data_IF_806513173265
#
_entry.id   IF_806513173265
#
_cell.length_a   1.000
_cell.length_b   1.000
_cell.length_c   1.000
_cell.angle_alpha   90.00
_cell.angle_beta   90.00
_cell.angle_gamma   90.00
#
_symmetry.space_group_name_H-M   'P 1'
#
loop_
_entity.id
_entity.type
_entity.pdbx_description
1 polymer ?
#
# COMPACT_ATOMS: atom_id res chain seq x y z
N UNK A 1 -55.19 84.21 0.44
CA UNK A 1 -54.63 85.58 -0.23
C UNK A 1 -53.08 84.85 -0.12
N UNK A 2 -52.01 84.76 -1.83
CA UNK A 2 -51.10 84.67 -1.99
C UNK A 2 -49.94 83.28 -2.01
N UNK A 3 -50.35 82.77 -2.69
CA UNK A 3 -48.88 82.68 -4.21
C UNK A 3 -47.53 81.84 -3.57
N UNK A 4 -47.05 80.68 -3.81
CA UNK A 4 -46.18 80.24 -4.96
C UNK A 4 -44.79 80.10 -4.11
N UNK A 5 -43.92 79.02 -3.91
CA UNK A 5 -43.99 77.86 -5.55
C UNK A 5 -42.28 77.55 -5.75
N UNK A 6 -41.63 76.52 -5.76
CA UNK A 6 -40.34 76.01 -5.81
C UNK A 6 -39.64 75.64 -5.04
N UNK A 7 -39.20 74.25 -4.50
CA UNK A 7 -38.10 73.64 -5.00
C UNK A 7 -37.00 73.51 -4.71
N UNK A 8 -36.27 72.70 -3.80
CA UNK A 8 -34.90 72.30 -4.00
C UNK A 8 -34.49 70.63 -3.47
N UNK A 9 -34.35 69.93 -3.93
CA UNK A 9 -33.88 68.63 -3.96
C UNK A 9 -32.78 68.49 -2.60
N UNK A 10 -32.42 68.07 -1.86
CA UNK A 10 -31.18 67.51 -0.94
C UNK A 10 -30.96 65.97 -0.88
N UNK A 11 -30.27 65.13 -1.70
CA UNK A 11 -30.24 63.66 -1.13
C UNK A 11 -28.91 64.11 -0.17
N UNK A 12 -29.55 63.35 0.87
CA UNK A 12 -28.51 62.61 1.79
C UNK A 12 -28.43 61.58 2.21
N UNK A 13 -27.42 61.21 1.73
CA UNK A 13 -26.46 59.78 2.00
C UNK A 13 -26.62 59.20 3.77
N UNK A 14 -27.21 59.24 3.96
CA UNK A 14 -27.54 57.91 5.12
C UNK A 14 -26.68 57.08 5.11
N UNK A 15 -25.45 57.00 5.43
CA UNK A 15 -24.22 55.39 5.92
C UNK A 15 -24.85 54.56 7.27
N UNK A 16 -24.95 53.51 7.21
CA UNK A 16 -25.78 52.52 7.76
C UNK A 16 -24.49 51.55 7.73
N UNK A 17 -23.73 51.36 8.59
CA UNK A 17 -22.75 50.49 9.18
C UNK A 17 -23.58 49.17 9.49
N UNK A 18 -23.36 48.27 8.46
CA UNK A 18 -24.61 46.49 8.20
C UNK A 18 -22.65 45.78 8.90
N UNK A 19 -22.87 45.55 10.16
CA UNK A 19 -21.85 44.65 10.53
C UNK A 19 -22.64 42.93 10.03
N UNK A 20 -21.67 42.98 9.10
CA UNK A 20 -21.56 40.91 8.57
C UNK A 20 -21.34 40.34 9.28
N UNK A 21 -21.30 40.00 10.20
CA UNK A 21 -20.61 38.10 10.92
C UNK A 21 -20.31 37.59 9.59
N UNK A 22 -18.99 37.46 9.54
CA UNK A 22 -18.35 36.19 8.99
C UNK A 22 -18.46 35.20 9.23
N UNK A 23 -19.41 34.21 9.04
CA UNK A 23 -19.30 33.10 8.91
C UNK A 23 -18.52 32.57 8.20
N UNK A 24 -17.40 32.33 9.02
CA UNK A 24 -15.73 31.24 9.04
C UNK A 24 -16.51 30.04 8.49
N UNK A 25 -17.30 29.73 7.24
CA UNK A 25 -16.95 28.67 6.02
C UNK A 25 -15.82 27.49 6.53
N UNK A 26 -15.68 26.61 7.71
CA UNK A 26 -15.04 25.86 7.61
C UNK A 26 -15.53 25.25 6.44
N UNK A 27 -14.53 24.73 5.96
CA UNK A 27 -14.07 23.74 4.43
C UNK A 27 -14.28 22.51 4.41
N UNK A 28 -15.63 22.19 4.73
CA UNK A 28 -15.49 20.63 4.54
C UNK A 28 -15.04 20.11 3.82
N UNK A 29 -14.19 19.69 3.87
CA UNK A 29 -12.97 18.66 3.05
C UNK A 29 -13.63 17.66 2.90
N UNK A 30 -14.83 17.81 1.49
CA UNK A 30 -15.35 16.29 1.01
C UNK A 30 -14.23 15.26 0.64
N UNK A 31 -14.47 14.75 1.97
CA UNK A 31 -14.03 13.31 1.78
C UNK A 31 -14.43 12.70 0.42
N UNK A 32 -14.01 12.63 -0.55
CA UNK A 32 -15.30 11.44 -1.29
C UNK A 32 -15.70 10.07 -1.24
N UNK A 33 -16.79 9.97 -0.93
CA UNK A 33 -17.09 8.57 -0.71
C UNK A 33 -16.62 7.90 -2.37
N UNK A 34 -15.63 8.32 -3.06
CA UNK A 34 -15.20 7.62 -4.09
C UNK A 34 -14.59 5.99 -4.23
N UNK A 35 -15.12 5.30 -4.50
CA UNK A 35 -14.40 3.48 -4.29
C UNK A 35 -13.57 3.61 -5.44
N UNK A 36 -13.00 4.48 -6.09
CA UNK A 36 -11.91 4.49 -6.88
C UNK A 36 -10.27 4.52 -5.33
N UNK A 37 -10.57 4.91 -4.10
CA UNK A 37 -9.96 4.92 -3.20
C UNK A 37 -9.18 3.49 -2.92
N UNK A 38 -10.67 2.42 -3.45
CA UNK A 38 -10.29 1.08 -2.91
C UNK A 38 -9.22 0.31 -3.82
N UNK A 39 -8.34 1.07 -4.96
CA UNK A 39 -7.94 0.47 -6.35
C UNK A 39 -5.92 0.37 -6.00
N UNK A 40 -5.90 -1.11 -5.99
CA UNK A 40 -4.67 -1.46 -5.59
C UNK A 40 -4.70 -2.70 -3.81
N UNK A 41 -3.41 -2.47 -3.75
CA UNK A 41 -3.42 -3.44 -2.29
C UNK A 41 -3.40 -2.79 -0.85
N UNK A 42 -3.85 -3.57 -0.08
CA UNK A 42 -3.61 -3.47 1.64
C UNK A 42 -3.62 -4.36 1.96
N UNK A 43 -2.70 -4.35 2.86
CA UNK A 43 -1.80 -5.13 3.98
C UNK A 43 -3.14 -5.07 5.03
N UNK A 44 -3.49 -6.72 5.56
CA UNK A 44 -4.38 -6.84 6.70
C UNK A 44 -3.52 -7.14 7.80
N UNK A 45 -3.48 -5.52 8.68
CA UNK A 45 -2.98 -5.52 9.97
C UNK A 45 -3.70 -6.00 11.23
N UNK A 46 -4.92 -6.18 11.10
CA UNK A 46 -5.49 -6.60 12.03
C UNK A 46 -7.05 -7.36 11.57
N UNK A 47 -7.68 -8.42 12.56
CA UNK A 47 -8.98 -9.03 12.28
C UNK A 47 -9.45 -9.47 13.54
N UNK A 48 -10.65 -9.17 13.48
CA UNK A 48 -11.89 -8.77 14.89
C UNK A 48 -11.11 -7.92 15.48
N UNK A 49 -10.10 -6.95 15.73
CA UNK A 49 -9.67 -6.47 16.60
C UNK A 49 -8.32 -7.05 17.23
N UNK A 50 -8.11 -7.89 16.70
CA UNK A 50 -6.90 -8.82 16.73
C UNK A 50 -5.97 -8.31 16.12
N UNK A 51 -4.58 -8.16 16.29
CA UNK A 51 -3.37 -7.61 15.54
C UNK A 51 -3.17 -8.99 14.68
N UNK A 52 -2.85 -9.18 13.53
CA UNK A 52 -2.12 -10.14 12.59
C UNK A 52 -1.02 -10.19 12.95
N UNK A 53 -0.01 -11.18 13.04
CA UNK A 53 1.75 -11.61 13.15
C UNK A 53 1.71 -12.99 11.91
N UNK A 54 2.00 -12.66 10.91
CA UNK A 54 2.34 -13.99 9.83
C UNK A 54 3.71 -13.47 8.79
N UNK A 55 4.56 -14.83 9.25
CA UNK A 55 5.77 -15.00 8.55
C UNK A 55 5.46 -14.51 6.69
N UNK A 56 4.48 -15.27 6.68
CA UNK A 56 3.67 -14.90 5.29
C UNK A 56 3.31 -14.00 5.15
N UNK A 57 2.92 -13.34 3.82
CA UNK A 57 2.54 -12.19 3.45
C UNK A 57 0.88 -11.90 3.93
N UNK A 58 0.17 -11.16 4.32
CA UNK A 58 -1.28 -11.11 4.68
C UNK A 58 -2.00 -9.53 3.79
N UNK A 59 -2.58 -9.62 2.59
CA UNK A 59 -3.08 -8.72 1.99
C UNK A 59 -3.83 -8.93 1.02
N UNK A 60 -4.55 -7.90 0.48
CA UNK A 60 -5.98 -7.88 -0.32
C UNK A 60 -6.04 -6.77 -1.38
N UNK A 61 -5.54 -6.86 -2.36
CA UNK A 61 -5.88 -6.07 -3.55
C UNK A 61 -6.97 -5.67 -4.48
N UNK A 62 -7.65 -4.52 -4.59
CA UNK A 62 -8.82 -4.92 -5.54
C UNK A 62 -8.52 -3.93 -6.70
N UNK A 63 -9.08 -4.62 -7.67
CA UNK A 63 -9.20 -4.37 -9.05
C UNK A 63 -10.45 -3.74 -9.75
N UNK A 64 -10.80 -2.57 -9.76
CA UNK A 64 -12.06 -1.75 -9.73
C UNK A 64 -12.59 -2.32 -11.46
N UNK A 65 -11.33 -2.22 -11.70
CA UNK A 65 -11.61 -1.72 -13.75
C UNK A 65 -12.17 -3.55 -13.99
N UNK A 66 -11.62 -4.61 -13.17
CA UNK A 66 -11.88 -5.86 -13.36
C UNK A 66 -12.26 -6.62 -12.46
N UNK A 67 -13.55 -5.57 -11.57
CA UNK A 67 -14.29 -5.89 -10.36
C UNK A 67 -13.81 -7.23 -9.98
N UNK A 68 -12.48 -7.27 -9.22
CA UNK A 68 -12.32 -8.39 -8.36
C UNK A 68 -11.47 -8.10 -7.36
N UNK A 69 -10.79 -9.00 -6.18
CA UNK A 69 -9.85 -8.94 -5.28
C UNK A 69 -8.92 -10.03 -5.67
N UNK A 70 -7.91 -9.83 -5.21
CA UNK A 70 -6.78 -10.66 -5.28
C UNK A 70 -6.16 -10.52 -4.08
N UNK A 71 -5.30 -11.58 -3.35
CA UNK A 71 -4.50 -11.47 -1.92
C UNK A 71 -3.99 -12.96 -1.27
N UNK A 72 -3.31 -12.62 -0.38
CA UNK A 72 -2.92 -13.72 0.66
C UNK A 72 -3.44 -13.60 1.75
N UNK A 73 -4.05 -14.62 2.80
CA UNK A 73 -4.49 -14.92 4.02
C UNK A 73 -3.28 -15.59 4.97
N UNK A 74 -1.98 -14.99 4.54
CA UNK A 74 -1.07 -15.70 5.38
C UNK A 74 -0.33 -16.97 5.29
N UNK A 75 -0.88 -17.84 4.31
CA UNK A 75 -0.92 -18.90 3.53
C UNK A 75 -0.84 -19.40 2.31
N UNK A 76 -2.38 -19.16 1.52
CA UNK A 76 -2.78 -19.23 0.40
C UNK A 76 -3.08 -17.59 -0.39
N UNK A 77 -3.68 -17.97 -1.55
CA UNK A 77 -3.57 -17.00 -1.94
C UNK A 77 -5.72 -17.01 -2.62
N UNK A 78 -5.26 -15.83 -2.16
CA UNK A 78 -7.01 -15.58 -2.49
C UNK A 78 -7.46 -14.79 -3.49
N UNK A 79 -8.42 -14.96 -4.00
CA UNK A 79 -9.13 -14.74 -5.17
C UNK A 79 -10.88 -14.48 -4.73
N UNK A 80 -11.83 -13.52 -5.67
CA UNK A 80 -12.85 -13.40 -5.35
C UNK A 80 -13.32 -12.20 -6.53
N UNK A 81 -14.34 -12.12 -6.30
CA UNK A 81 -15.16 -11.03 -7.08
C UNK A 81 -15.50 -9.87 -6.28
N UNK A 82 -15.58 -8.63 -7.08
CA UNK A 82 -15.50 -7.63 -5.82
C UNK A 82 -17.08 -7.04 -6.85
N UNK A 83 -18.14 -6.95 -5.88
CA UNK A 83 -19.09 -5.83 -6.20
C UNK A 83 -19.08 -4.40 -5.59
N UNK A 84 -19.12 -3.40 -6.89
CA UNK A 84 -19.12 -2.15 -6.10
C UNK A 84 -20.19 -1.34 -6.90
N UNK A 85 -21.37 -0.59 -6.81
CA UNK A 85 -22.04 0.25 -7.37
C UNK A 85 -22.20 1.33 -7.19
N UNK A 86 -22.77 2.52 -7.79
CA UNK A 86 -22.68 3.56 -7.80
C UNK A 86 -23.56 4.46 -6.47
N UNK A 87 -24.66 3.15 -6.27
CA UNK A 87 -25.16 3.37 -5.09
C UNK A 87 -24.34 3.53 -3.51
N UNK A 88 -23.50 3.15 -3.83
CA UNK A 88 -22.31 2.64 -2.55
C UNK A 88 -22.48 1.05 -2.08
N UNK A 89 -23.21 0.51 -2.97
CA UNK A 89 -23.21 -0.96 -2.00
C UNK A 89 -21.88 -1.49 -2.75
N UNK A 90 -21.17 -2.11 -1.72
CA UNK A 90 -20.36 -2.66 -1.63
C UNK A 90 -20.22 -4.41 -1.08
N UNK A 91 -19.34 -5.66 -1.69
CA UNK A 91 -19.39 -6.76 -1.61
C UNK A 91 -17.89 -7.39 -1.65
N UNK A 92 -17.77 -8.00 -1.60
CA UNK A 92 -16.92 -9.80 -1.80
C UNK A 92 -17.53 -10.35 -2.18
N UNK A 93 -17.57 -11.26 -3.13
CA UNK A 93 -18.75 -12.28 -3.39
C UNK A 93 -17.65 -13.36 -3.59
N UNK A 94 -17.34 -14.90 -3.73
CA UNK A 94 -17.08 -16.04 -4.21
C UNK A 94 -15.65 -16.11 -3.82
N UNK A 95 -15.30 -15.51 -2.73
CA UNK A 95 -14.31 -15.37 -1.69
C UNK A 95 -13.41 -16.93 -1.95
N UNK A 96 -12.60 -17.40 -2.63
CA UNK A 96 -11.68 -18.68 -2.44
C UNK A 96 -10.39 -18.23 -2.51
N UNK A 97 -9.88 -19.32 -2.19
CA UNK A 97 -8.27 -19.84 -1.60
C UNK A 97 -7.41 -20.87 -2.38
N UNK A 98 -6.28 -20.88 -2.49
CA UNK A 98 -5.91 -22.07 -2.41
C UNK A 98 -5.82 -22.95 -1.40
N UNK A 99 -5.27 -24.22 -1.68
CA UNK A 99 -5.34 -25.24 -1.09
C UNK A 99 -4.07 -25.76 -0.26
N UNK A 100 -2.66 -24.85 -0.20
CA UNK A 100 -1.76 -25.07 0.27
C UNK A 100 -1.31 -25.32 1.84
N UNK A 101 -0.35 -26.70 1.77
CA UNK A 101 0.01 -26.93 3.52
C UNK A 101 0.65 -26.00 4.07
N UNK A 102 0.12 -25.20 5.10
CA UNK A 102 1.26 -24.14 5.72
C UNK A 102 1.47 -24.68 7.47
N UNK A 103 2.61 -24.76 7.62
CA UNK A 103 3.34 -25.36 8.86
C UNK A 103 3.41 -24.07 9.64
N UNK A 104 2.90 -24.67 11.02
CA UNK A 104 2.74 -23.85 12.03
C UNK A 104 1.11 -22.99 12.34
N UNK A 105 0.76 -21.62 12.95
CA UNK A 105 -0.11 -21.58 13.32
C UNK A 105 0.20 -20.28 12.11
N UNK A 106 -1.42 -19.80 11.47
CA UNK A 106 -1.05 -18.60 10.72
C UNK A 106 -2.87 -18.18 10.34
N UNK A 107 -3.28 -17.02 9.87
CA UNK A 107 -4.24 -16.21 10.44
C UNK A 107 -5.02 -16.51 8.64
N UNK A 108 -4.93 -17.96 8.18
CA UNK A 108 -5.32 -18.13 6.86
C UNK A 108 -7.26 -18.00 7.52
N UNK A 109 -7.68 -18.97 7.80
CA UNK A 109 -8.83 -19.44 8.31
C UNK A 109 -9.62 -18.13 9.05
N UNK A 110 -9.12 -17.19 9.71
CA UNK A 110 -9.61 -15.90 10.49
C UNK A 110 -9.90 -15.00 9.11
N UNK A 111 -8.91 -14.86 8.28
CA UNK A 111 -8.83 -13.98 7.26
C UNK A 111 -10.12 -14.28 6.53
N UNK A 112 -10.07 -15.52 5.67
CA UNK A 112 -11.35 -16.16 4.86
C UNK A 112 -12.87 -15.96 5.63
N UNK A 113 -12.76 -16.64 7.02
CA UNK A 113 -14.05 -16.17 7.63
C UNK A 113 -14.63 -14.55 7.39
N UNK A 114 -13.47 -13.42 7.93
CA UNK A 114 -13.55 -12.43 7.91
C UNK A 114 -14.12 -11.61 6.73
N UNK A 115 -13.57 -12.36 5.71
CA UNK A 115 -13.76 -11.67 3.95
C UNK A 115 -15.13 -11.97 3.70
N UNK A 116 -15.33 -13.22 4.01
CA UNK A 116 -16.74 -13.92 3.32
C UNK A 116 -17.82 -13.31 4.33
N UNK A 117 -17.57 -12.66 5.31
CA UNK A 117 -19.08 -12.28 6.14
C UNK A 117 -18.60 -10.60 5.69
N UNK A 118 -17.93 -10.21 4.99
CA UNK A 118 -17.96 -8.28 4.63
C UNK A 118 -18.64 -8.15 3.72
N UNK A 119 -19.36 -6.79 4.17
CA UNK A 119 -20.19 -5.99 3.33
C UNK A 119 -20.64 -5.01 3.19
N UNK A 120 -19.38 -4.47 3.92
CA UNK A 120 -19.21 -2.72 3.74
C UNK A 120 -18.05 -2.55 3.73
N UNK A 121 -17.46 -1.15 4.04
CA UNK A 121 -16.40 -0.79 4.10
C UNK A 121 -16.10 0.77 4.35
N UNK A 122 -15.32 1.06 4.96
CA UNK A 122 -14.82 2.81 5.41
C UNK A 122 -13.54 2.71 5.39
N UNK A 123 -13.09 4.09 4.64
CA UNK A 123 -11.66 4.54 4.56
C UNK A 123 -11.90 5.87 5.51
N UNK A 124 -10.91 5.64 6.57
CA UNK A 124 -10.35 6.48 7.78
C UNK A 124 -10.05 7.59 7.19
N UNK A 125 -9.20 7.27 6.52
CA UNK A 125 -7.59 7.96 5.96
C UNK A 125 -7.29 7.80 4.30
N UNK A 126 -6.24 8.21 3.73
CA UNK A 126 -6.05 8.02 2.54
C UNK A 126 -4.76 6.28 3.01
N UNK A 127 -4.51 5.89 3.92
CA UNK A 127 -4.04 5.19 4.86
C UNK A 127 -4.82 3.66 5.55
N UNK A 128 -5.84 4.03 5.77
CA UNK A 128 -6.52 2.82 6.37
C UNK A 128 -7.85 2.52 6.04
N UNK A 129 -8.33 1.43 5.82
CA UNK A 129 -9.36 1.19 5.07
C UNK A 129 -10.03 0.04 6.33
N UNK A 130 -10.69 -0.24 6.48
CA UNK A 130 -12.12 -1.11 7.25
C UNK A 130 -13.42 -1.54 6.68
N UNK A 131 -13.16 -2.95 6.73
CA UNK A 131 -14.37 -3.85 6.22
C UNK A 131 -14.96 -4.19 7.44
N UNK A 132 -16.17 -4.13 7.17
CA UNK A 132 -17.66 -4.40 8.34
C UNK A 132 -18.62 -5.18 7.43
N UNK A 133 -18.96 -6.24 8.94
CA UNK A 133 -20.08 -7.08 8.36
C UNK A 133 -21.33 -6.69 8.39
N UNK A 134 -22.58 -7.29 7.71
CA UNK A 134 -23.89 -7.18 8.11
C UNK A 134 -23.72 -6.34 9.44
N UNK A 135 -23.74 -6.60 10.70
CA UNK A 135 -24.30 -6.01 12.10
C UNK A 135 -23.51 -4.85 12.13
N UNK A 136 -22.77 -4.25 11.03
CA UNK A 136 -22.12 -3.26 11.15
C UNK A 136 -20.60 -3.45 12.01
N UNK A 137 -20.31 -4.11 12.58
CA UNK A 137 -19.10 -4.59 13.26
C UNK A 137 -17.72 -4.72 12.36
N UNK A 138 -16.69 -3.98 12.46
CA UNK A 138 -15.30 -4.04 12.34
C UNK A 138 -15.04 -5.70 12.04
N UNK A 139 -14.61 -6.40 11.07
CA UNK A 139 -14.04 -7.61 11.02
C UNK A 139 -12.57 -7.51 10.23
N UNK A 140 -11.90 -6.45 9.33
CA UNK A 140 -11.06 -6.56 8.99
C UNK A 140 -10.57 -5.09 8.90
N UNK A 141 -9.34 -4.65 9.51
CA UNK A 141 -8.71 -3.31 9.51
C UNK A 141 -7.24 -3.68 8.22
N UNK A 142 -7.02 -2.79 7.12
CA UNK A 142 -5.98 -2.68 6.09
C UNK A 142 -5.34 -1.47 6.19
N UNK A 143 -4.21 -1.57 5.66
CA UNK A 143 -3.33 -0.73 6.06
C UNK A 143 -2.68 0.01 4.42
N UNK A 144 -2.69 0.74 4.17
CA UNK A 144 -1.78 1.76 2.90
C UNK A 144 -0.40 1.26 3.17
N UNK A 145 0.51 0.82 2.76
CA UNK A 145 2.06 0.53 2.90
C UNK A 145 2.60 1.75 2.13
N UNK A 146 3.24 2.67 1.66
CA UNK A 146 3.49 3.77 0.58
C UNK A 146 4.75 2.64 0.78
N UNK A 147 5.40 2.87 -0.89
CA UNK A 147 6.77 2.35 -1.14
C UNK A 147 8.10 3.48 -0.14
N UNK A 148 7.58 4.13 0.04
CA UNK A 148 8.51 4.73 1.43
C UNK A 148 8.67 4.01 2.52
N UNK A 149 8.40 2.95 2.77
CA UNK A 149 8.95 2.43 4.07
C UNK A 149 10.09 1.25 3.20
N UNK A 150 10.49 1.45 2.21
CA UNK A 150 11.19 1.17 1.91
C UNK A 150 12.67 1.70 1.84
N UNK A 151 12.94 3.17 2.53
CA UNK A 151 13.79 3.88 2.43
C UNK A 151 14.73 3.43 3.37
N UNK A 152 15.95 3.37 2.54
CA UNK A 152 17.46 3.34 3.61
C UNK A 152 17.69 2.01 3.16
N UNK A 153 18.77 1.21 3.84
CA UNK A 153 19.36 0.38 3.50
C UNK A 153 19.27 -0.85 3.81
N UNK A 154 19.27 -1.96 2.99
CA UNK A 154 18.46 -3.21 3.55
C UNK A 154 19.69 -4.20 2.96
N UNK A 155 19.89 -5.59 3.98
CA UNK A 155 20.60 -6.93 3.63
C UNK A 155 19.84 -7.44 3.20
N UNK A 156 20.61 -8.54 2.09
CA UNK A 156 19.83 -9.13 1.33
C UNK A 156 20.25 -11.04 2.29
N UNK A 157 19.02 -11.88 2.71
CA UNK A 157 19.04 -12.29 3.27
C UNK A 157 18.74 -14.06 2.55
N UNK A 158 17.29 -13.85 1.91
CA UNK A 158 17.30 -15.10 1.14
C UNK A 158 17.34 -15.04 -0.57
N UNK A 159 17.65 -15.52 -1.37
CA UNK A 159 17.16 -15.28 -3.08
C UNK A 159 16.40 -16.88 -3.23
N UNK A 160 14.96 -16.38 -3.92
CA UNK A 160 13.98 -17.91 -4.12
C UNK A 160 14.24 -18.76 -2.74
N UNK A 161 14.13 -18.93 -1.10
CA UNK A 161 13.67 -19.13 -0.65
C UNK A 161 14.72 -19.91 0.19
N UNK A 162 16.29 -19.21 -0.50
CA UNK A 162 17.72 -20.05 -0.52
C UNK A 162 18.23 -19.26 0.43
N UNK A 163 19.08 -19.64 1.46
CA UNK A 163 20.48 -18.49 2.13
C UNK A 163 21.26 -18.05 0.70
N UNK A 164 22.11 -17.29 1.28
CA UNK A 164 23.17 -16.43 0.92
C UNK A 164 24.32 -17.84 0.57
N UNK A 165 24.93 -18.29 -0.19
CA UNK A 165 26.05 -19.37 -0.15
C UNK A 165 27.90 -18.96 0.11
N UNK A 166 27.57 -17.45 -0.19
CA UNK A 166 28.77 -16.27 -0.50
C UNK A 166 28.83 -16.00 0.62
N UNK A 167 30.77 -15.52 1.37
CA UNK A 167 30.95 -14.67 2.78
C UNK A 167 30.27 -13.06 2.13
N UNK A 168 30.55 -12.63 0.36
CA UNK A 168 29.74 -11.26 0.21
C UNK A 168 28.20 -11.03 -0.03
N UNK A 169 27.83 -10.50 1.02
CA UNK A 169 26.34 -10.55 1.16
C UNK A 169 25.95 -9.28 0.49
N UNK A 170 24.73 -9.49 -0.56
CA UNK A 170 24.49 -8.51 -1.26
C UNK A 170 23.74 -7.79 -0.11
N UNK A 171 23.68 -6.14 -0.71
CA UNK A 171 22.50 -5.54 -0.19
C UNK A 171 21.99 -4.19 -1.21
N UNK A 172 20.70 -4.08 -0.86
CA UNK A 172 20.13 -2.91 -1.41
C UNK A 172 19.81 -1.53 -0.51
N UNK A 173 19.84 -0.30 -1.15
CA UNK A 173 19.72 1.05 -0.72
C UNK A 173 18.67 1.81 -1.42
N UNK A 174 17.73 1.95 -0.97
CA UNK A 174 15.96 2.30 -1.61
C UNK A 174 16.22 3.88 -1.29
N UNK A 175 16.04 4.78 -2.38
CA UNK A 175 16.08 5.91 -1.95
C UNK A 175 14.93 6.01 -2.59
N UNK A 176 13.73 6.12 -2.36
CA UNK A 176 12.13 6.28 -2.28
C UNK A 176 11.63 7.78 -2.98
N UNK A 177 12.50 8.99 -2.24
CA UNK A 177 12.37 9.78 -3.50
C UNK A 177 12.77 10.28 -4.26
N UNK A 178 14.19 9.77 -4.59
CA UNK A 178 14.29 9.62 -6.25
C UNK A 178 14.20 8.38 -7.39
N UNK A 179 13.66 7.83 -6.43
CA UNK A 179 13.23 6.64 -6.77
C UNK A 179 14.29 6.08 -7.46
N UNK A 180 15.45 5.35 -6.97
CA UNK A 180 16.42 5.09 -7.17
C UNK A 180 16.90 3.62 -6.32
N UNK A 181 17.85 3.00 -6.86
CA UNK A 181 18.24 1.61 -6.05
C UNK A 181 19.83 1.93 -6.42
N UNK A 182 20.91 1.41 -5.22
CA UNK A 182 21.84 1.34 -4.82
C UNK A 182 22.24 0.31 -4.49
N UNK A 183 23.66 0.02 -4.42
CA UNK A 183 23.81 -1.16 -3.67
C UNK A 183 25.36 -2.02 -3.99
N UNK A 184 25.43 -3.32 -3.24
CA UNK A 184 26.07 -4.33 -3.75
C UNK A 184 25.30 -5.80 -4.22
N UNK A 185 25.85 -6.50 -5.56
CA UNK A 185 25.16 -7.71 -6.06
C UNK A 185 25.80 -9.00 -5.39
N UNK A 186 26.67 -8.67 -4.47
CA UNK A 186 27.68 -9.93 -4.15
C UNK A 186 29.06 -9.65 -4.18
N UNK A 187 29.48 -8.86 -5.77
CA UNK A 187 30.93 -8.77 -6.07
C UNK A 187 30.52 -7.26 -6.28
N UNK A 188 30.09 -6.98 -7.60
CA UNK A 188 29.93 -5.76 -8.36
C UNK A 188 28.68 -4.92 -7.21
N UNK A 189 28.74 -3.63 -7.45
CA UNK A 189 27.95 -2.23 -7.31
C UNK A 189 27.21 -2.30 -7.99
N UNK A 190 25.74 -2.36 -7.59
CA UNK A 190 24.54 -1.84 -8.55
C UNK A 190 23.66 -0.39 -8.50
N UNK A 191 23.14 0.16 -9.66
CA UNK A 191 22.81 1.10 -9.38
C UNK A 191 21.36 0.83 -10.49
N UNK A 192 20.43 1.67 -9.99
CA UNK A 192 19.16 1.52 -10.95
C UNK A 192 18.29 2.50 -10.64
N UNK A 193 16.95 2.42 -11.39
CA UNK A 193 15.58 3.19 -11.12
C UNK A 193 14.74 2.33 -10.53
N UNK A 194 13.89 2.83 -9.78
CA UNK A 194 12.46 2.48 -9.17
C UNK A 194 11.56 3.08 -10.35
N UNK A 195 10.62 2.11 -10.84
CA UNK A 195 9.52 2.50 -11.95
C UNK A 195 8.29 1.87 -10.96
N UNK A 196 7.54 3.00 -10.85
CA UNK A 196 6.26 3.16 -10.26
C UNK A 196 4.89 2.96 -10.87
N UNK A 197 3.71 1.93 -10.92
CA UNK A 197 2.82 2.38 -11.08
C UNK A 197 1.78 3.58 -10.60
N UNK A 198 1.62 4.71 -11.10
CA UNK A 198 0.58 5.66 -10.45
C UNK A 198 -0.39 4.58 -9.71
N UNK A 199 -1.21 3.93 -10.40
CA UNK A 199 -2.45 3.08 -9.72
C UNK A 199 -2.04 2.08 -9.37
N UNK A 200 -0.75 1.63 -8.57
CA UNK A 200 -0.69 0.80 -7.94
C UNK A 200 0.76 0.57 -7.45
N UNK A 201 0.43 1.50 -6.31
CA UNK A 201 2.31 1.71 -5.27
C UNK A 201 3.09 0.40 -4.41
N UNK A 202 1.90 -0.43 -4.94
CA UNK A 202 2.93 -1.84 -4.65
C UNK A 202 3.05 -2.79 -5.48
N UNK A 203 3.18 -1.86 -6.94
CA UNK A 203 3.84 -1.94 -8.09
C UNK A 203 5.27 -1.46 -7.53
N UNK A 204 6.48 -2.39 -7.65
CA UNK A 204 7.57 -2.05 -7.65
C UNK A 204 8.21 -2.73 -9.04
N UNK A 205 8.90 -2.25 -9.97
CA UNK A 205 9.62 -2.76 -11.03
C UNK A 205 11.12 -1.94 -10.35
N UNK A 206 12.02 -2.50 -10.66
CA UNK A 206 13.08 -2.51 -10.73
C UNK A 206 13.50 -2.11 -12.36
N UNK A 207 13.63 -1.18 -12.88
CA UNK A 207 13.98 -0.70 -14.09
C UNK A 207 15.44 -1.79 -14.86
N UNK A 208 15.77 -1.18 -15.51
CA UNK A 208 17.39 -1.77 -15.83
C UNK A 208 18.56 -1.54 -14.74
N UNK A 209 19.42 -2.84 -14.29
CA UNK A 209 20.19 -2.72 -13.21
C UNK A 209 21.62 -2.53 -14.25
N UNK A 210 22.42 -1.46 -13.63
CA UNK A 210 23.91 -1.44 -13.80
C UNK A 210 24.75 -1.68 -13.28
N UNK A 211 25.43 -2.84 -13.49
CA UNK A 211 26.73 -3.35 -12.53
C UNK A 211 28.24 -2.81 -12.64
N UNK A 212 28.63 -2.95 -12.18
CA UNK A 212 30.11 -3.01 -12.67
C UNK A 212 30.51 -4.28 -13.04
N UNK A 213 31.96 -4.22 -13.12
CA UNK A 213 32.64 -5.73 -13.58
C UNK A 213 33.50 -6.41 -13.44
N UNK A 214 33.81 -6.56 -12.06
CA UNK A 214 34.59 -7.09 -10.83
C UNK A 214 34.44 -8.53 -11.41
N UNK A 215 35.54 -9.36 -11.59
CA UNK A 215 35.73 -11.33 -11.57
C UNK A 215 35.84 -11.56 -9.68
N UNK A 216 34.71 -11.81 -9.41
CA UNK A 216 34.59 -12.50 -8.38
C UNK A 216 34.32 -14.43 -8.29
N UNK A 217 35.41 -15.21 -7.32
CA UNK A 217 35.00 -16.59 -7.07
C UNK A 217 33.12 -16.09 -6.60
N UNK A 218 32.45 -17.15 -6.49
CA UNK A 218 31.05 -17.06 -6.35
C UNK A 218 29.60 -17.25 -7.47
N UNK A 219 28.99 -17.40 -7.03
CA UNK A 219 27.51 -17.08 -7.62
C UNK A 219 26.31 -16.66 -7.55
N UNK A 220 26.53 -16.00 -6.24
CA UNK A 220 25.18 -15.02 -5.48
C UNK A 220 25.04 -13.86 -6.61
N UNK A 221 26.03 -13.57 -7.46
CA UNK A 221 25.55 -11.99 -8.20
C UNK A 221 24.68 -12.44 -9.36
N UNK A 222 24.95 -13.48 -10.36
CA UNK A 222 24.23 -13.70 -11.37
C UNK A 222 22.87 -13.91 -11.13
N UNK A 223 22.60 -14.43 -9.92
CA UNK A 223 21.35 -15.42 -9.35
C UNK A 223 20.74 -14.00 -8.62
N UNK A 224 21.11 -13.03 -7.95
CA UNK A 224 20.55 -12.06 -7.49
C UNK A 224 20.13 -11.44 -8.36
N UNK A 225 21.04 -10.50 -8.95
CA UNK A 225 20.63 -10.43 -10.10
C UNK A 225 18.80 -10.73 -11.27
N UNK A 226 18.73 -11.99 -11.82
CA UNK A 226 18.11 -12.55 -12.33
C UNK A 226 17.08 -12.40 -11.45
N UNK A 227 16.66 -12.33 -10.30
CA UNK A 227 15.95 -11.94 -9.47
C UNK A 227 15.47 -11.07 -9.30
N UNK A 228 16.30 -10.12 -9.37
CA UNK A 228 15.89 -8.76 -9.50
C UNK A 228 15.02 -7.87 -10.39
N UNK A 229 15.49 -8.63 -11.50
CA UNK A 229 14.69 -8.73 -12.96
C UNK A 229 13.25 -8.64 -13.03
N UNK A 230 12.81 -10.03 -12.11
CA UNK A 230 11.31 -10.22 -11.93
C UNK A 230 11.14 -9.99 -10.96
N UNK A 231 11.68 -8.71 -9.83
CA UNK A 231 10.55 -7.65 -9.21
C UNK A 231 9.39 -7.52 -9.81
N UNK A 232 7.98 -7.47 -9.18
CA UNK A 232 7.10 -6.60 -9.51
C UNK A 232 6.27 -6.15 -8.39
N UNK A 233 7.02 -6.37 -7.49
CA UNK A 233 6.11 -6.05 -6.14
C UNK A 233 6.89 -5.80 -5.15
N UNK A 234 6.40 -5.27 -3.26
CA UNK A 234 7.20 -5.56 -2.38
C UNK A 234 6.42 -5.94 -1.10
N UNK A 235 6.68 -6.17 -0.49
CA UNK A 235 5.78 -6.81 1.22
C UNK A 235 6.39 -6.52 1.86
N UNK A 236 6.28 -5.71 2.93
CA UNK A 236 6.66 -5.45 4.80
C UNK A 236 6.26 -6.94 5.16
N UNK A 237 7.43 -7.22 5.87
CA UNK A 237 7.18 -8.65 6.38
C UNK A 237 6.91 -8.03 7.75
N UNK A 238 6.69 -9.41 9.05
CA UNK A 238 6.81 -8.88 10.35
C UNK A 238 7.79 -8.49 10.85
N UNK A 239 8.13 -7.95 11.76
CA UNK A 239 9.22 -7.49 12.79
C UNK A 239 9.45 -8.77 12.96
N UNK A 240 10.62 -9.55 12.93
CA UNK A 240 11.18 -10.62 14.07
C UNK A 240 12.73 -10.19 14.74
N UNK A 241 12.45 -10.36 16.57
CA UNK A 241 13.60 -9.92 17.24
C UNK A 241 13.75 -8.43 17.25
N UNK A 242 13.24 -7.61 16.86
CA UNK A 242 12.97 -5.98 16.46
C UNK A 242 13.62 -5.77 15.40
N UNK A 243 13.93 -6.80 14.11
CA UNK A 243 14.06 -6.16 12.78
C UNK A 243 13.17 -6.64 11.98
N UNK A 244 13.60 -5.17 11.12
CA UNK A 244 12.36 -4.98 10.31
C UNK A 244 12.38 -5.76 9.14
N UNK A 245 11.82 -6.30 7.99
CA UNK A 245 11.92 -7.57 7.10
C UNK A 245 10.80 -6.71 5.93
N UNK A 246 11.57 -6.99 4.42
CA UNK A 246 10.89 -7.00 3.52
C UNK A 246 10.63 -8.00 2.48
N UNK A 247 10.36 -8.17 1.85
CA UNK A 247 9.94 -9.10 0.31
C UNK A 247 9.96 -8.31 -1.03
N UNK A 248 10.83 -9.08 -1.70
CA UNK A 248 10.54 -8.39 -3.34
C UNK A 248 10.07 -9.80 -3.75
N UNK A 249 8.69 -9.24 -4.20
CA UNK A 249 8.01 -10.45 -5.17
C UNK A 249 7.84 -10.56 -6.38
N UNK A 250 7.55 -11.53 -7.14
CA UNK A 250 7.24 -12.03 -8.73
C UNK A 250 6.34 -11.57 -9.25
N UNK A 251 5.65 -11.15 -10.58
CA UNK A 251 4.46 -10.94 -10.92
C UNK A 251 3.34 -12.23 -10.77
N UNK A 252 3.75 -13.37 -9.86
CA UNK A 252 2.93 -14.05 -9.10
C UNK A 252 2.41 -13.71 -7.65
N UNK A 253 3.27 -12.94 -6.76
CA UNK A 253 3.15 -12.40 -5.66
C UNK A 253 4.14 -13.45 -5.23
N UNK A 254 4.57 -14.06 -5.45
CA UNK A 254 5.78 -14.92 -4.33
C UNK A 254 6.97 -13.78 -4.27
N UNK A 255 8.01 -14.53 -2.78
CA UNK A 255 8.52 -13.43 -2.21
C UNK A 255 9.95 -14.46 -2.90
N UNK A 256 10.70 -13.68 -3.83
CA UNK A 256 12.12 -13.88 -4.74
C UNK A 256 13.15 -13.63 -4.07
N UNK A 257 13.11 -12.67 -3.67
CA UNK A 257 13.67 -11.90 -2.42
C UNK A 257 13.25 -11.71 -1.13
N UNK A 258 14.05 -11.95 0.00
CA UNK A 258 14.02 -11.53 1.36
C UNK A 258 15.29 -10.19 1.97
N UNK A 259 15.22 -9.52 2.28
CA UNK A 259 15.47 -8.44 2.62
C UNK A 259 15.34 -8.16 4.70
N UNK A 260 16.51 -7.79 5.18
CA UNK A 260 16.72 -7.29 6.29
C UNK A 260 16.78 -6.34 6.36
N UNK A 261 16.37 -4.84 7.64
CA UNK A 261 16.71 -3.61 7.42
C UNK A 261 18.12 -4.06 7.80
N UNK A 262 18.73 -3.10 7.05
CA UNK A 262 20.44 -2.61 7.99
C UNK A 262 19.76 -1.56 9.12
N UNK A 263 20.39 -1.63 9.91
CA UNK A 263 20.43 -0.90 11.23
C UNK A 263 21.24 0.54 11.04
N UNK A 264 20.61 1.72 10.49
CA UNK A 264 21.44 2.92 10.83
C UNK A 264 22.53 3.02 12.22
N UNK A 265 24.02 3.07 11.28
CA UNK A 265 24.33 3.12 12.67
C UNK A 265 24.95 4.93 13.05
#
# INVERSE_FOLDING_TARGET
>A
MKKWMYVATAVVLCGTILCSSKKESKSAQSYTTSTEVLQGSWNIISVDGKKIVSEEPTFLAFDLKEKRIHGNNGCNIINGELIVGDDGSFRLDKVISTMRACMGENPERQIMEALNNTTSFKIESDKFLKLYNANKKEVITLKRQPFSELEGTWDVTLINEKPLTDDQKPFITFNTKDRKITGNAGCNRMNGQITTDNANEYFLSLGQIATTRMACPGNTEPTFLKALENVKAFKLLPEKNGKKYAGLCDSEGKIIITLEKRNDR
#
